data_IF_111126947509
#
_entry.id   IF_111126947509
#
_cell.length_a   1.000
_cell.length_b   1.000
_cell.length_c   1.000
_cell.angle_alpha   90.00
_cell.angle_beta   90.00
_cell.angle_gamma   90.00
#
_symmetry.space_group_name_H-M   'P 1'
#
loop_
_entity.id
_entity.type
_entity.pdbx_description
1 polymer ?
#
# COMPACT_ATOMS: atom_id res chain seq x y z
N UNK A 1 -12.69 11.28 -13.21
CA UNK A 1 -12.50 10.54 -13.50
C UNK A 1 -11.03 10.74 -12.02
N UNK A 2 -11.30 10.54 -11.07
CA UNK A 2 -9.93 10.89 -9.80
C UNK A 2 -8.78 10.34 -10.33
N UNK A 3 -7.88 10.53 -10.48
CA UNK A 3 -6.35 10.43 -10.56
C UNK A 3 -5.65 9.86 -9.43
N UNK A 4 -5.78 9.08 -8.63
CA UNK A 4 -5.03 8.52 -7.85
C UNK A 4 -3.76 8.14 -8.33
N UNK A 5 -3.32 8.07 -9.64
CA UNK A 5 -2.07 7.73 -9.68
C UNK A 5 -1.03 9.03 -9.80
N UNK A 6 -2.05 10.26 -9.69
CA UNK A 6 -0.80 11.34 -9.44
C UNK A 6 -1.11 11.84 -8.13
N UNK A 7 -1.07 10.93 -7.48
CA UNK A 7 -0.88 11.45 -5.81
C UNK A 7 -0.04 11.31 -4.98
N UNK A 8 0.74 10.91 -5.72
CA UNK A 8 2.05 11.38 -5.21
C UNK A 8 3.30 11.17 -6.19
N UNK A 9 4.41 12.01 -6.13
CA UNK A 9 5.27 11.82 -7.57
C UNK A 9 6.46 10.88 -7.16
N UNK A 10 6.23 9.84 -6.34
CA UNK A 10 7.16 8.98 -5.66
C UNK A 10 6.74 7.46 -6.28
N UNK A 11 5.14 7.23 -5.94
CA UNK A 11 4.50 6.68 -6.90
C UNK A 11 3.24 6.87 -6.86
N UNK A 12 2.32 5.91 -8.10
CA UNK A 12 1.21 6.28 -7.95
C UNK A 12 0.07 5.08 -8.00
N UNK A 13 -1.29 5.10 -7.77
CA UNK A 13 -1.78 4.49 -7.52
C UNK A 13 -2.33 4.40 -6.02
N UNK A 14 -3.59 3.22 -5.67
CA UNK A 14 -4.37 2.80 -4.49
C UNK A 14 -3.43 2.65 -3.06
N UNK A 15 -2.27 2.90 -3.48
CA UNK A 15 -1.49 2.41 -1.73
C UNK A 15 -1.31 3.58 -1.26
N UNK A 16 -0.73 4.32 -1.92
CA UNK A 16 0.21 6.29 -1.52
C UNK A 16 -1.40 6.63 -0.64
N UNK A 17 -2.40 6.87 -0.81
CA UNK A 17 -2.99 7.09 0.60
C UNK A 17 -3.58 6.23 1.41
N UNK A 18 -3.11 4.77 1.60
CA UNK A 18 -2.93 4.18 2.71
C UNK A 18 -1.60 4.38 3.61
N UNK A 19 -0.35 4.07 2.71
CA UNK A 19 0.84 4.77 3.41
C UNK A 19 0.94 5.79 4.13
N UNK A 20 0.19 6.89 3.73
CA UNK A 20 0.16 7.88 4.77
C UNK A 20 -0.26 7.60 6.41
N UNK A 21 -1.22 7.18 6.40
CA UNK A 21 -1.73 6.37 8.26
C UNK A 21 -0.58 5.50 8.13
N UNK A 22 -0.30 4.56 7.42
CA UNK A 22 0.39 3.17 7.89
C UNK A 22 1.99 3.65 8.39
N UNK A 23 2.26 4.84 7.39
CA UNK A 23 4.07 4.90 7.88
C UNK A 23 3.77 5.84 9.43
N UNK A 24 2.49 6.81 9.54
CA UNK A 24 2.79 7.59 10.54
C UNK A 24 2.71 7.26 11.62
N UNK A 25 1.87 5.44 11.89
CA UNK A 25 1.71 4.73 12.40
C UNK A 25 3.39 4.10 12.97
N UNK A 26 4.03 3.79 12.02
CA UNK A 26 5.22 3.26 11.67
C UNK A 26 6.14 4.30 12.98
N UNK A 27 6.33 5.21 12.38
CA UNK A 27 6.99 6.88 13.37
C UNK A 27 6.22 6.79 14.78
N UNK A 28 5.28 6.89 14.92
CA UNK A 28 4.76 6.68 16.27
C UNK A 28 5.09 5.49 17.11
N UNK A 29 5.28 4.33 16.86
CA UNK A 29 5.52 3.30 17.43
C UNK A 29 7.05 3.03 17.59
N UNK A 30 7.70 4.45 17.02
CA UNK A 30 9.42 4.45 16.72
C UNK A 30 9.82 3.09 16.08
N UNK A 31 9.34 2.67 15.24
CA UNK A 31 9.67 1.63 14.18
C UNK A 31 10.95 2.23 13.26
N UNK A 32 12.29 1.18 12.70
CA UNK A 32 12.93 1.56 12.42
C UNK A 32 13.41 1.05 11.28
N UNK A 33 12.86 0.17 10.61
CA UNK A 33 12.77 -0.85 9.48
C UNK A 33 11.70 -1.54 9.66
N UNK A 34 11.00 -1.54 7.69
CA UNK A 34 9.71 -2.01 7.08
C UNK A 34 10.30 -3.59 7.08
N UNK A 35 9.34 -4.62 6.89
CA UNK A 35 9.07 -6.22 6.88
C UNK A 35 7.69 -6.31 5.78
N UNK A 36 7.96 -6.80 4.89
CA UNK A 36 6.30 -6.80 4.28
C UNK A 36 6.38 -8.38 3.24
N UNK A 37 5.44 -8.85 3.04
CA UNK A 37 5.59 -9.93 2.18
C UNK A 37 4.47 -9.96 0.70
N UNK A 38 5.20 -10.42 0.05
CA UNK A 38 4.07 -10.20 -1.45
C UNK A 38 4.32 -11.02 -2.44
N UNK A 39 3.58 -11.03 -3.27
CA UNK A 39 4.33 -11.88 -4.67
C UNK A 39 5.10 -10.92 -5.42
N UNK A 40 5.81 -11.68 -6.58
CA UNK A 40 6.76 -10.75 -7.64
C UNK A 40 6.26 -9.86 -7.88
N UNK A 41 5.22 -10.00 -8.75
CA UNK A 41 4.14 -8.97 -8.98
C UNK A 41 3.61 -7.75 -8.14
N UNK A 42 4.02 -7.74 -6.99
CA UNK A 42 3.17 -6.96 -5.75
C UNK A 42 3.73 -5.37 -5.74
N UNK A 43 2.00 -4.80 -6.21
CA UNK A 43 2.68 -3.40 -6.35
C UNK A 43 2.58 -2.74 -4.82
N UNK A 44 2.00 -3.33 -3.68
CA UNK A 44 1.92 -3.06 -2.64
C UNK A 44 3.81 -2.83 -2.41
N UNK A 45 4.45 -4.10 -2.43
CA UNK A 45 5.65 -4.35 -2.14
C UNK A 45 6.63 -3.08 -2.77
N UNK A 46 6.03 -2.94 -4.00
CA UNK A 46 6.94 -1.52 -4.68
C UNK A 46 6.83 -0.50 -3.83
N UNK A 47 5.59 0.05 -3.62
CA UNK A 47 5.25 1.30 -2.95
C UNK A 47 5.95 1.35 -1.31
N UNK A 48 6.10 -0.03 -0.68
CA UNK A 48 6.69 0.16 0.10
C UNK A 48 7.91 0.34 0.32
N UNK A 49 8.71 -0.14 -1.14
CA UNK A 49 10.74 0.07 -1.14
C UNK A 49 10.70 1.49 -1.20
N UNK A 50 9.43 2.16 -2.33
CA UNK A 50 9.92 3.41 -2.60
C UNK A 50 9.79 4.35 -1.38
N UNK A 51 8.76 4.21 -0.81
CA UNK A 51 8.41 4.83 0.41
C UNK A 51 9.28 4.33 1.71
N UNK A 52 10.21 3.67 1.30
CA UNK A 52 11.15 2.56 2.43
C UNK A 52 12.33 4.05 2.32
N UNK A 53 13.25 3.92 0.72
CA UNK A 53 14.01 4.26 0.57
C UNK A 53 14.07 5.79 0.67
N UNK A 54 12.66 6.88 0.19
CA UNK A 54 12.34 7.94 0.56
C UNK A 54 12.40 8.47 2.09
N UNK A 55 12.20 7.85 3.08
CA UNK A 55 12.34 7.63 3.94
C UNK A 55 13.49 7.70 5.14
N UNK A 56 14.52 6.99 4.37
CA UNK A 56 15.54 6.49 4.90
C UNK A 56 15.18 4.80 5.58
N UNK A 57 14.35 4.28 5.68
CA UNK A 57 14.16 2.69 6.40
C UNK A 57 14.49 2.21 5.52
N UNK A 58 14.91 1.17 6.33
CA UNK A 58 15.34 -0.31 5.42
C UNK A 58 14.39 -0.93 4.96
N UNK A 59 14.40 -1.58 4.13
CA UNK A 59 12.84 -2.46 4.16
C UNK A 59 13.28 -4.04 3.42
N UNK A 60 13.04 -5.07 4.11
CA UNK A 60 12.77 -6.38 3.39
C UNK A 60 11.31 -6.47 3.06
N UNK A 61 11.29 -7.90 1.64
CA UNK A 61 10.80 -7.95 1.26
C UNK A 61 10.36 -9.39 1.18
N UNK A 62 9.28 -9.95 1.82
CA UNK A 62 9.89 -11.93 1.44
C UNK A 62 8.46 -12.23 0.08
N UNK A 63 8.99 -12.57 -0.50
CA UNK A 63 8.49 -13.00 -2.03
C UNK A 63 8.21 -14.20 -2.08
N UNK A 64 6.44 -14.59 -2.47
CA UNK A 64 6.03 -15.93 -2.68
C UNK A 64 5.74 -15.60 -4.11
N UNK A 65 6.10 -17.07 -4.79
CA UNK A 65 5.80 -17.14 -6.11
C UNK A 65 4.79 -17.04 -6.68
N UNK A 66 4.57 -16.61 -7.70
CA UNK A 66 4.23 -16.44 -8.88
C UNK A 66 4.79 -16.45 -10.41
N UNK A 67 4.33 -15.93 -11.58
CA UNK A 67 4.52 -16.41 -12.86
C UNK A 67 5.62 -15.05 -13.03
N UNK A 68 6.61 -15.20 -14.08
CA UNK A 68 7.59 -14.66 -14.11
C UNK A 68 6.83 -13.68 -15.21
N UNK A 69 6.10 -12.78 -15.36
CA UNK A 69 5.62 -12.08 -16.33
C UNK A 69 6.65 -10.43 -16.34
N UNK A 70 6.66 -9.56 -17.56
CA UNK A 70 7.09 -8.31 -17.66
C UNK A 70 7.00 -7.59 -16.79
N UNK A 71 5.31 -7.33 -15.98
CA UNK A 71 5.37 -6.76 -14.69
C UNK A 71 6.15 -7.17 -13.31
N UNK A 72 5.68 -8.34 -13.07
CA UNK A 72 6.78 -9.08 -11.97
C UNK A 72 8.10 -8.91 -12.09
N UNK A 73 9.17 -9.09 -13.45
CA UNK A 73 10.61 -8.88 -13.27
C UNK A 73 11.06 -6.92 -12.93
N UNK A 74 9.82 -6.02 -13.60
CA UNK A 74 10.25 -4.65 -13.40
C UNK A 74 9.80 -4.34 -11.92
N UNK A 75 8.86 -5.10 -11.46
CA UNK A 75 8.87 -4.59 -9.48
C UNK A 75 9.56 -5.38 -8.85
N UNK A 76 10.11 -6.40 -9.07
CA UNK A 76 11.65 -6.73 -8.46
C UNK A 76 12.69 -6.02 -8.82
N UNK A 77 13.27 -5.79 -10.18
CA UNK A 77 13.89 -5.02 -10.32
C UNK A 77 14.00 -2.96 -9.69
N UNK A 78 12.44 -2.58 -9.79
CA UNK A 78 12.65 -1.42 -8.89
C UNK A 78 12.62 -1.29 -7.64
N UNK A 79 12.48 -2.55 -6.85
CA UNK A 79 12.09 -3.18 -5.23
C UNK A 79 13.59 -3.27 -5.06
N UNK A 80 14.65 -3.57 -6.23
CA UNK A 80 16.24 -3.45 -5.64
C UNK A 80 17.04 -2.43 -5.73
N UNK A 81 16.39 -1.83 -7.04
CA UNK A 81 17.00 -0.32 -7.44
C UNK A 81 16.63 0.22 -5.91
N UNK A 82 15.19 0.47 -5.22
CA UNK A 82 14.68 0.83 -4.16
C UNK A 82 15.47 0.57 -2.83
N UNK A 83 16.82 -0.15 -2.90
CA UNK A 83 17.53 -0.56 -1.76
C UNK A 83 16.55 -2.17 -1.07
N UNK A 84 15.26 -1.92 -1.41
CA UNK A 84 15.16 -3.31 -0.57
C UNK A 84 15.25 -4.77 -0.84
N UNK A 85 16.19 -5.31 0.43
CA UNK A 85 16.53 -6.62 0.66
C UNK A 85 15.35 -7.45 0.62
N UNK A 86 15.55 -8.03 -0.84
CA UNK A 86 14.50 -9.56 -1.51
C UNK A 86 14.97 -10.74 -0.89
N UNK A 87 13.74 -11.27 -0.04
CA UNK A 87 13.83 -12.80 0.10
C UNK A 87 13.36 -13.54 -0.12
N UNK A 88 13.40 -14.88 -0.98
CA UNK A 88 12.52 -15.55 -1.47
C UNK A 88 12.33 -16.47 -0.70
N UNK A 89 10.68 -16.38 -0.51
CA UNK A 89 10.11 -16.94 0.25
C UNK A 89 9.33 -18.71 -0.31
N UNK A 90 9.57 -18.51 -1.26
CA UNK A 90 9.06 -19.90 -1.83
C UNK A 90 7.29 -19.98 -1.80
N UNK A 91 6.84 -21.23 -1.28
CA UNK A 91 5.63 -21.35 -1.19
C UNK A 91 4.59 -20.54 -0.50
N UNK A 92 3.80 -20.25 0.26
CA UNK A 92 2.82 -19.49 1.29
C UNK A 92 2.75 -19.55 1.93
N UNK A 93 3.35 -20.81 2.60
CA UNK A 93 3.35 -21.19 4.07
C UNK A 93 4.75 -20.63 4.32
N UNK A 94 5.79 -21.27 3.06
CA UNK A 94 6.90 -20.26 4.06
C UNK A 94 7.37 -19.10 4.07
N UNK A 95 6.70 -18.82 3.02
CA UNK A 95 6.82 -16.68 3.00
C UNK A 95 6.12 -16.32 4.06
N UNK A 96 5.06 -16.95 4.78
CA UNK A 96 4.63 -16.62 6.33
C UNK A 96 5.99 -16.99 7.18
N UNK A 97 6.29 -17.93 7.12
CA UNK A 97 7.53 -18.26 8.03
C UNK A 97 8.13 -17.64 7.89
N UNK A 98 9.31 -17.78 7.02
CA UNK A 98 10.07 -16.80 6.53
C UNK A 98 10.12 -15.05 6.98
N UNK A 99 8.27 -14.38 6.72
CA UNK A 99 8.38 -13.14 7.13
C UNK A 99 8.31 -12.91 9.30
N UNK A 100 7.39 -13.69 9.46
CA UNK A 100 7.86 -14.15 10.74
C UNK A 100 9.04 -13.96 11.52
N UNK A 101 10.43 -15.00 10.56
CA UNK A 101 11.68 -14.93 11.34
C UNK A 101 12.53 -13.61 11.01
N UNK A 102 11.46 -12.76 10.05
CA UNK A 102 12.38 -11.83 9.39
C UNK A 102 11.92 -10.66 10.33
N UNK A 103 11.07 -10.46 11.30
CA UNK A 103 10.56 -9.40 12.37
C UNK A 103 12.01 -9.08 13.56
N UNK A 104 12.15 -7.95 14.01
CA UNK A 104 13.19 -7.85 15.30
C UNK A 104 12.20 -6.26 15.99
N UNK A 105 12.59 -6.45 17.09
CA UNK A 105 11.99 -5.31 18.19
C UNK A 105 11.84 -3.75 17.25
N UNK A 106 12.74 -3.48 16.45
CA UNK A 106 12.50 -2.50 15.35
C UNK A 106 11.82 -2.68 13.86
N UNK A 107 10.81 -3.98 14.20
CA UNK A 107 10.33 -4.43 12.59
C UNK A 107 9.10 -3.60 12.61
N UNK A 108 8.03 -3.02 11.65
CA UNK A 108 7.23 -2.64 11.49
C UNK A 108 6.70 -3.69 10.18
N UNK A 109 5.55 -4.29 10.77
CA UNK A 109 4.95 -5.58 9.92
C UNK A 109 4.21 -4.55 8.71
N UNK A 110 4.32 -4.36 7.56
CA UNK A 110 2.82 -4.30 6.65
C UNK A 110 2.43 -5.65 6.03
N UNK A 111 1.48 -5.57 6.30
CA UNK A 111 0.79 -7.16 5.85
C UNK A 111 0.61 -6.90 4.18
N UNK A 112 0.46 -7.99 3.79
CA UNK A 112 -0.16 -8.05 2.19
C UNK A 112 -1.16 -6.87 1.70
N UNK A 113 -1.46 -6.55 1.08
CA UNK A 113 -2.37 -5.06 0.55
C UNK A 113 -2.70 -4.24 1.08
N UNK A 114 -1.46 -3.66 2.44
CA UNK A 114 -1.29 -2.88 3.67
C UNK A 114 -3.00 -2.70 3.62
N UNK A 115 -3.75 -3.97 3.65
CA UNK A 115 -5.02 -3.97 4.09
C UNK A 115 -5.48 -4.14 5.85
N UNK A 116 -5.17 -2.77 6.23
CA UNK A 116 -5.91 -3.15 8.00
C UNK A 116 -6.82 -1.54 8.10
N UNK A 117 -7.62 -1.67 9.28
CA UNK A 117 -8.48 -0.45 9.81
C UNK A 117 -7.19 0.49 9.35
N UNK A 118 -6.39 0.92 9.93
CA UNK A 118 -5.58 2.24 10.00
C UNK A 118 -5.52 2.61 8.53
N UNK A 119 -5.21 1.72 7.68
CA UNK A 119 -5.22 2.26 6.29
C UNK A 119 -5.92 2.69 5.82
N UNK A 120 -7.08 2.15 6.19
CA UNK A 120 -8.33 2.08 5.26
C UNK A 120 -8.76 3.58 5.35
N UNK A 121 -8.45 4.47 6.80
CA UNK A 121 -8.53 5.85 6.64
C UNK A 121 -8.09 6.71 5.87
N UNK A 122 -7.20 6.08 4.92
CA UNK A 122 -6.95 6.69 3.74
C UNK A 122 -7.78 6.79 2.18
N UNK A 123 -8.92 5.83 2.85
CA UNK A 123 -9.86 5.77 1.57
C UNK A 123 -10.66 6.75 2.43
N UNK A 124 -11.19 6.59 3.30
CA UNK A 124 -12.17 7.42 4.06
C UNK A 124 -11.75 9.21 3.86
N UNK A 125 -11.09 9.18 3.99
CA UNK A 125 -10.30 10.45 3.79
C UNK A 125 -10.39 11.21 2.29
N UNK A 126 -10.05 9.85 0.98
CA UNK A 126 -10.46 10.42 -0.03
C UNK A 126 -11.64 10.44 -0.45
N UNK A 127 -12.87 10.18 0.00
CA UNK A 127 -13.86 10.44 0.27
C UNK A 127 -14.58 11.70 1.20
N UNK A 128 -13.94 12.43 2.05
CA UNK A 128 -13.95 14.00 2.31
C UNK A 128 -13.25 14.72 1.55
N UNK A 129 -12.17 14.27 0.96
CA UNK A 129 -11.88 15.30 -0.29
C UNK A 129 -12.29 15.17 -1.48
N UNK A 130 -12.88 14.35 -1.82
CA UNK A 130 -14.33 14.16 -3.22
C UNK A 130 -15.16 15.20 -2.61
N UNK A 131 -16.06 15.01 -1.26
CA UNK A 131 -17.12 15.77 -0.71
C UNK A 131 -16.80 17.38 -1.10
N UNK A 132 -15.41 17.89 -0.51
CA UNK A 132 -14.88 18.71 -0.81
C UNK A 132 -14.45 19.69 -2.13
N UNK A 133 -14.18 18.92 -3.31
CA UNK A 133 -14.09 19.04 -4.65
C UNK A 133 -15.46 19.49 -4.86
N UNK A 134 -16.39 18.53 -4.89
CA UNK A 134 -17.69 18.56 -5.48
C UNK A 134 -18.07 20.17 -5.00
N UNK A 135 -18.06 20.30 -3.85
CA UNK A 135 -19.03 21.40 -2.67
C UNK A 135 -17.81 22.94 -3.30
N UNK A 136 -16.43 22.53 -4.00
CA UNK A 136 -16.13 23.72 -4.31
C UNK A 136 -16.33 23.57 -5.71
N UNK A 137 -16.94 23.02 -6.37
CA UNK A 137 -17.71 23.48 -7.99
C UNK A 137 -16.59 22.23 -8.46
N UNK A 138 -15.49 21.84 -8.47
CA UNK A 138 -14.31 21.81 -8.95
C UNK A 138 -14.45 20.38 -10.02
N UNK A 139 -15.56 19.52 -9.51
CA UNK A 139 -16.24 18.53 -10.26
C UNK A 139 -18.11 18.24 -9.80
N UNK A 140 -18.45 17.65 -10.61
CA UNK A 140 -19.95 17.45 -9.79
C UNK A 140 -19.92 16.38 -9.53
N UNK A 141 -20.95 16.65 -8.77
CA UNK A 141 -21.52 15.19 -7.85
C UNK A 141 -21.57 13.32 -8.07
N UNK A 142 -20.59 12.77 -8.37
CA UNK A 142 -21.06 11.52 -8.66
C UNK A 142 -22.04 10.72 -8.36
N UNK A 143 -23.01 10.03 -9.81
CA UNK A 143 -24.13 9.13 -8.82
C UNK A 143 -23.44 7.81 -8.92
N UNK A 144 -22.12 7.50 -8.97
CA UNK A 144 -21.65 6.01 -8.31
C UNK A 144 -20.19 6.15 -8.61
N UNK A 145 -19.17 5.61 -8.07
CA UNK A 145 -18.28 5.06 -7.58
C UNK A 145 -17.70 3.50 -8.16
N UNK A 146 -17.06 3.58 -9.43
CA UNK A 146 -16.21 2.27 -10.00
C UNK A 146 -15.03 2.13 -9.24
N UNK A 147 -14.27 0.61 -9.11
CA UNK A 147 -13.51 0.62 -8.30
C UNK A 147 -12.69 -0.96 -8.87
N UNK A 148 -11.71 -1.28 -9.11
CA UNK A 148 -11.24 -2.79 -9.27
C UNK A 148 -11.06 -3.28 -7.83
N UNK A 149 -11.82 -4.09 -7.55
CA UNK A 149 -11.75 -4.54 -5.91
C UNK A 149 -10.83 -5.77 -5.59
N UNK A 150 -10.15 -5.95 -4.98
CA UNK A 150 -9.05 -7.45 -4.58
C UNK A 150 -9.40 -7.48 -3.40
N UNK A 151 -8.79 -6.85 -1.96
CA UNK A 151 -9.02 -7.24 -1.05
C UNK A 151 -10.29 -6.49 -0.21
N UNK A 152 -11.06 -5.70 -0.73
CA UNK A 152 -12.18 -5.20 -0.53
C UNK A 152 -11.91 -4.08 0.90
N UNK A 153 -10.63 -3.85 1.14
CA UNK A 153 -10.60 -2.54 2.27
C UNK A 153 -10.56 -1.31 1.39
N UNK A 154 -10.87 -1.48 0.27
CA UNK A 154 -10.85 0.30 -0.30
C UNK A 154 -12.10 0.44 -0.57
N UNK A 155 -13.17 -0.81 -1.31
CA UNK A 155 -14.50 -0.46 -1.34
C UNK A 155 -15.50 -0.41 0.50
N UNK A 156 -14.62 -0.59 0.92
CA UNK A 156 -15.44 -0.74 2.33
C UNK A 156 -15.13 0.89 2.89
N UNK A 157 -13.89 1.09 3.02
CA UNK A 157 -13.81 2.49 3.50
C UNK A 157 -14.33 3.82 2.36
N UNK A 158 -14.69 3.47 1.41
CA UNK A 158 -15.35 4.54 0.37
C UNK A 158 -16.71 4.29 0.45
N UNK A 159 -17.30 3.20 1.14
CA UNK A 159 -18.72 3.12 1.55
C UNK A 159 -19.11 3.74 2.49
N UNK A 160 -17.92 3.31 3.63
CA UNK A 160 -18.21 3.91 4.80
C UNK A 160 -17.93 5.65 4.83
N UNK A 161 -17.03 6.11 3.94
CA UNK A 161 -16.96 7.32 3.87
C UNK A 161 -18.37 8.19 3.04
N UNK A 162 -18.51 7.31 2.32
CA UNK A 162 -19.79 7.74 1.43
C UNK A 162 -21.20 7.83 2.46
N UNK A 163 -21.29 6.66 2.97
CA UNK A 163 -22.20 6.98 4.00
C UNK A 163 -22.63 7.92 5.71
N UNK A 164 -21.25 8.49 5.75
CA UNK A 164 -21.15 9.59 6.57
C UNK A 164 -21.48 11.32 5.86
N UNK A 165 -21.21 11.09 4.55
CA UNK A 165 -21.63 12.28 3.81
C UNK A 165 -22.94 12.20 3.39
N UNK A 166 -23.81 11.14 3.15
CA UNK A 166 -25.02 11.11 2.85
C UNK A 166 -25.32 10.90 1.66
#
# INVERSE_FOLDING_TARGET
MKRDDLASPLYGGNKVRRYEFVLADLFERNKTRIVTAGGLASTQAMATSLFGQALGLPVRIVHFDQPITRFARNAILTNAAAGAELVWGGNYLMTIWRTWRSLHKGSYLIFPGAANALANLGYIDAMLELAEQVARGEMPKPDAIVLPTGSSGTLAALALGASWLG
#
